data_IF_039009463812
#
_entry.id   IF_039009463812
#
_cell.length_a   1.000
_cell.length_b   1.000
_cell.length_c   1.000
_cell.angle_alpha   90.00
_cell.angle_beta   90.00
_cell.angle_gamma   90.00
#
_symmetry.space_group_name_H-M   'P 1'
#
loop_
_entity.id
_entity.type
_entity.pdbx_description
1 polymer ?
#
# COMPACT_ATOMS: atom_id res chain seq x y z
N UNK A 1 3.15 18.70 31.71
CA UNK A 1 3.53 17.64 30.69
C UNK A 1 2.69 18.32 29.29
N UNK A 2 3.42 18.37 28.31
CA UNK A 2 2.59 19.01 27.19
C UNK A 2 1.61 17.84 26.46
N UNK A 3 0.44 18.65 25.92
CA UNK A 3 -0.56 17.55 25.36
C UNK A 3 0.32 16.15 24.78
N UNK A 4 1.24 16.55 23.75
CA UNK A 4 2.02 15.95 23.17
C UNK A 4 2.93 14.75 24.23
N UNK A 5 3.57 15.19 25.48
CA UNK A 5 3.74 14.29 25.83
C UNK A 5 2.81 13.39 26.55
N UNK A 6 1.65 13.86 26.48
CA UNK A 6 0.77 12.76 26.84
C UNK A 6 0.33 11.97 26.30
N UNK A 7 0.47 12.19 24.81
CA UNK A 7 0.25 11.27 23.85
C UNK A 7 1.47 10.17 24.02
N UNK A 8 2.53 10.53 23.24
CA UNK A 8 3.82 9.56 23.80
C UNK A 8 3.89 8.64 24.69
N UNK A 9 3.00 9.42 26.19
CA UNK A 9 2.93 8.34 27.32
C UNK A 9 2.03 7.30 26.99
N UNK A 10 0.77 7.94 26.20
CA UNK A 10 -0.12 6.52 26.02
C UNK A 10 0.19 5.63 24.74
N UNK A 11 1.05 6.47 24.11
CA UNK A 11 1.68 5.29 23.06
C UNK A 11 2.87 4.41 23.57
N UNK A 12 3.20 4.97 24.30
CA UNK A 12 4.03 3.77 25.16
C UNK A 12 3.36 2.68 25.99
N UNK A 13 2.50 2.86 26.41
CA UNK A 13 1.31 1.82 27.40
C UNK A 13 0.62 1.20 26.08
N UNK A 14 0.32 1.41 24.53
CA UNK A 14 -0.46 0.67 23.87
C UNK A 14 0.26 0.43 22.07
N UNK A 15 1.64 0.53 22.54
CA UNK A 15 2.50 0.02 21.45
C UNK A 15 3.37 -0.59 21.77
N UNK A 16 4.52 -1.27 21.26
CA UNK A 16 5.81 -1.69 21.68
C UNK A 16 6.73 -0.59 22.01
N UNK A 17 7.18 -0.80 23.34
CA UNK A 17 7.96 0.01 23.86
C UNK A 17 9.03 0.52 23.49
N UNK A 18 9.92 -0.49 22.52
CA UNK A 18 11.06 0.07 21.02
C UNK A 18 10.25 0.81 20.25
N UNK A 19 9.53 0.29 20.00
CA UNK A 19 8.97 0.49 18.78
C UNK A 19 8.41 2.55 19.01
N UNK A 20 7.67 2.68 20.47
CA UNK A 20 7.02 3.72 20.50
C UNK A 20 8.21 4.97 20.92
N UNK A 21 9.23 4.65 21.60
CA UNK A 21 10.77 4.92 21.75
C UNK A 21 11.50 5.86 20.45
N UNK A 22 11.32 4.92 19.48
CA UNK A 22 12.12 5.11 18.09
C UNK A 22 11.02 6.08 17.67
N UNK A 23 9.71 5.86 17.59
CA UNK A 23 9.03 6.96 17.11
C UNK A 23 8.85 8.37 17.82
N UNK A 24 9.15 8.17 18.79
CA UNK A 24 9.12 9.61 19.92
C UNK A 24 10.43 10.44 19.70
N UNK A 25 12.13 9.22 19.14
CA UNK A 25 13.07 10.22 19.04
C UNK A 25 13.07 11.03 17.68
N UNK A 26 12.41 10.40 16.66
CA UNK A 26 12.38 10.72 15.78
C UNK A 26 11.34 11.97 14.81
N UNK A 27 10.69 12.11 16.24
CA UNK A 27 9.30 13.42 16.15
C UNK A 27 10.24 14.31 16.74
N UNK A 28 11.40 13.81 17.60
CA UNK A 28 12.24 15.07 18.70
C UNK A 28 13.24 15.49 17.84
N UNK A 29 13.98 14.32 17.23
CA UNK A 29 15.25 14.76 17.12
C UNK A 29 15.66 14.38 15.33
N UNK A 30 14.67 13.95 14.62
CA UNK A 30 14.92 13.54 13.16
C UNK A 30 14.85 14.88 12.35
N UNK A 31 15.20 14.93 11.24
CA UNK A 31 15.03 15.94 9.95
C UNK A 31 13.69 16.09 9.67
N UNK A 32 13.20 17.14 9.11
CA UNK A 32 12.12 17.49 8.86
C UNK A 32 11.20 16.52 7.80
N UNK A 33 12.40 16.17 6.65
CA UNK A 33 12.66 15.74 5.35
C UNK A 33 11.88 14.25 6.33
N UNK A 34 12.50 13.77 7.39
CA UNK A 34 12.28 12.44 7.98
C UNK A 34 10.96 12.41 8.25
N UNK A 35 10.39 13.22 8.52
CA UNK A 35 8.84 12.95 9.21
C UNK A 35 7.94 13.26 8.54
N UNK A 36 8.19 13.57 7.30
CA UNK A 36 7.27 13.59 5.68
C UNK A 36 6.97 12.55 5.11
N UNK A 37 5.83 11.90 5.11
CA UNK A 37 5.65 10.58 4.27
C UNK A 37 6.37 9.04 4.05
N UNK A 38 6.44 9.29 5.71
CA UNK A 38 7.71 8.12 6.13
C UNK A 38 7.29 6.73 5.67
N UNK A 39 8.19 5.94 5.07
CA UNK A 39 8.32 4.71 4.58
C UNK A 39 8.70 3.83 6.01
N UNK A 40 7.27 3.53 6.30
CA UNK A 40 7.48 2.44 7.89
C UNK A 40 8.34 1.29 7.23
N UNK A 41 8.81 0.54 6.25
CA UNK A 41 9.29 -0.38 6.20
C UNK A 41 10.68 0.17 5.85
N UNK A 42 11.31 0.84 5.61
CA UNK A 42 12.52 1.56 5.74
C UNK A 42 12.88 2.13 7.40
N UNK A 43 11.69 2.59 7.89
CA UNK A 43 11.73 2.84 9.42
C UNK A 43 11.82 1.50 10.33
N UNK A 44 11.47 0.24 9.96
CA UNK A 44 11.26 -0.69 10.52
C UNK A 44 13.06 -1.20 10.34
N UNK A 45 13.42 -1.54 8.59
CA UNK A 45 14.53 -1.87 8.71
C UNK A 45 15.65 -0.84 9.35
N UNK A 46 15.96 0.41 9.30
CA UNK A 46 16.43 1.21 9.71
C UNK A 46 16.65 1.10 11.18
N UNK A 47 15.90 0.87 12.03
CA UNK A 47 16.02 0.40 13.56
C UNK A 47 15.67 -1.19 13.79
N UNK A 48 15.81 -2.07 12.79
CA UNK A 48 16.05 -3.51 13.58
C UNK A 48 14.79 -3.67 13.87
N UNK A 49 13.84 -3.14 13.83
CA UNK A 49 12.68 -4.08 14.44
C UNK A 49 11.73 -4.23 13.53
N UNK A 50 10.76 -5.18 14.22
CA UNK A 50 9.44 -6.06 13.13
C UNK A 50 8.75 -5.23 12.56
N UNK A 51 8.36 -4.99 11.09
CA UNK A 51 7.55 -4.15 10.41
C UNK A 51 6.16 -4.08 10.87
N UNK A 52 5.77 -5.69 11.50
CA UNK A 52 4.39 -5.37 12.18
C UNK A 52 4.74 -4.68 13.65
N UNK A 53 5.04 -4.96 14.31
CA UNK A 53 5.30 -3.90 15.52
C UNK A 53 5.70 -2.23 15.15
N UNK A 54 6.76 -2.07 14.06
CA UNK A 54 6.48 -0.41 13.79
C UNK A 54 4.88 -0.02 13.02
N UNK A 55 4.54 -0.74 12.30
CA UNK A 55 3.26 -0.63 11.98
C UNK A 55 2.34 0.07 12.96
N UNK A 56 1.98 -1.35 14.39
CA UNK A 56 0.98 -0.95 14.83
C UNK A 56 1.55 0.10 15.74
N UNK A 57 2.77 0.51 15.62
CA UNK A 57 3.03 1.78 16.48
C UNK A 57 2.60 3.39 15.97
N UNK A 58 2.89 3.37 14.59
CA UNK A 58 2.16 4.25 13.43
C UNK A 58 0.92 4.08 14.01
N UNK A 59 0.21 3.33 13.52
CA UNK A 59 -1.47 3.37 13.70
C UNK A 59 -2.14 3.69 14.80
N UNK A 60 -1.69 3.17 15.99
CA UNK A 60 -1.76 3.94 17.10
C UNK A 60 -1.18 5.37 17.38
N UNK A 61 -0.39 5.38 17.11
CA UNK A 61 0.67 7.30 16.64
C UNK A 61 -0.49 8.11 16.07
N UNK A 62 -1.25 7.02 14.68
CA UNK A 62 -1.90 8.04 14.08
C UNK A 62 -3.58 8.32 14.78
N UNK A 63 -3.79 7.28 15.26
CA UNK A 63 -5.16 7.26 16.22
C UNK A 63 -4.92 8.33 17.26
N UNK A 64 -3.66 8.88 17.86
CA UNK A 64 -3.42 9.36 18.96
C UNK A 64 -3.22 10.98 18.18
N UNK A 65 -3.14 10.98 17.29
CA UNK A 65 -3.20 12.27 16.62
C UNK A 65 -1.60 12.90 16.53
N UNK A 66 -0.46 12.24 16.95
CA UNK A 66 0.95 12.20 16.67
C UNK A 66 1.14 12.37 14.78
N UNK A 67 0.76 11.52 14.27
CA UNK A 67 0.94 11.57 12.88
C UNK A 67 -0.21 11.43 12.00
N UNK A 68 -0.46 12.02 10.67
CA UNK A 68 -1.73 12.12 9.99
C UNK A 68 -1.02 10.43 8.78
N UNK A 69 -2.28 10.17 8.64
CA UNK A 69 -2.40 9.18 7.60
C UNK A 69 -2.73 9.46 6.37
N UNK A 70 -1.44 9.10 4.98
CA UNK A 70 -2.29 9.58 3.67
C UNK A 70 -2.25 8.54 3.05
N UNK A 71 -2.97 8.34 1.74
CA UNK A 71 -3.24 7.41 1.02
C UNK A 71 -2.98 8.17 -0.54
N UNK A 72 -1.25 7.38 -1.16
CA UNK A 72 -1.13 8.15 -1.86
C UNK A 72 -1.27 7.31 -3.30
N UNK A 73 -1.53 8.19 -4.06
CA UNK A 73 -2.23 7.31 -5.72
C UNK A 73 -1.17 7.95 -6.38
N UNK A 74 0.08 6.53 -6.84
CA UNK A 74 1.11 6.09 -7.41
C UNK A 74 1.22 6.09 -8.83
N UNK A 75 1.94 6.78 -9.79
CA UNK A 75 2.11 6.10 -10.83
C UNK A 75 2.93 5.22 -10.97
N UNK A 76 2.86 3.68 -11.65
CA UNK A 76 4.03 2.48 -11.48
C UNK A 76 4.70 2.82 -12.56
N UNK A 77 4.78 3.68 -13.24
CA UNK A 77 5.93 3.66 -14.53
C UNK A 77 7.20 4.78 -13.47
N UNK A 78 6.38 6.11 -13.08
CA UNK A 78 7.59 7.31 -12.64
C UNK A 78 7.19 7.09 -11.08
N UNK A 79 6.64 6.42 -10.23
CA UNK A 79 6.77 6.17 -8.67
C UNK A 79 6.46 7.76 -8.43
N UNK A 80 5.88 9.09 -8.95
CA UNK A 80 4.83 9.84 -8.56
C UNK A 80 3.67 9.33 -8.07
N UNK A 81 3.47 10.36 -7.08
CA UNK A 81 2.06 10.73 -6.42
C UNK A 81 1.47 11.48 -7.28
N UNK A 82 0.18 10.97 -8.24
CA UNK A 82 -0.57 11.56 -8.79
C UNK A 82 -1.85 12.26 -7.99
N UNK A 83 -2.17 11.66 -6.86
CA UNK A 83 -3.34 12.39 -6.10
C UNK A 83 -2.85 11.90 -4.26
N UNK A 84 -3.15 12.56 -3.52
CA UNK A 84 -2.93 12.46 -2.16
C UNK A 84 -4.28 12.76 -1.50
N UNK A 85 -4.75 11.46 -0.72
CA UNK A 85 -6.15 11.93 -0.36
C UNK A 85 -6.00 11.23 1.77
N UNK A 86 -6.74 11.97 2.04
CA UNK A 86 -6.79 11.77 3.68
C UNK A 86 -7.60 10.65 4.09
N UNK A 87 -8.67 10.28 3.26
CA UNK A 87 -9.16 8.53 3.41
C UNK A 87 -9.20 8.25 2.04
N UNK A 88 -9.20 7.00 1.70
CA UNK A 88 -9.65 6.16 1.10
C UNK A 88 -11.17 6.40 0.14
N UNK A 89 -11.92 6.85 0.97
CA UNK A 89 -13.18 7.63 0.44
C UNK A 89 -13.17 8.53 -0.23
N UNK A 90 -11.85 8.73 -0.77
CA UNK A 90 -12.00 9.72 -2.02
C UNK A 90 -11.17 9.04 -2.81
N UNK A 91 -10.82 8.02 -3.07
CA UNK A 91 -10.28 7.60 -4.32
C UNK A 91 -11.48 6.85 -5.10
N UNK A 92 -11.49 8.24 -6.06
CA UNK A 92 -12.86 7.95 -6.53
C UNK A 92 -13.06 7.53 -8.21
N UNK A 93 -11.78 7.92 -9.08
CA UNK A 93 -11.14 7.69 -10.61
C UNK A 93 -11.13 6.22 -10.98
N UNK A 94 -11.84 6.11 -11.42
CA UNK A 94 -11.88 4.44 -12.55
C UNK A 94 -10.56 4.77 -13.23
N UNK A 95 -9.83 5.74 -13.21
CA UNK A 95 -8.23 5.98 -14.04
C UNK A 95 -7.95 7.02 -13.50
N UNK A 96 -6.27 6.92 -13.39
CA UNK A 96 -5.52 8.14 -13.13
C UNK A 96 -4.23 8.41 -14.27
N UNK A 97 -4.33 9.51 -14.66
CA UNK A 97 -3.68 9.59 -15.94
C UNK A 97 -2.21 10.56 -15.27
N UNK A 98 -1.38 9.52 -15.49
CA UNK A 98 0.12 10.65 -15.05
C UNK A 98 0.55 11.26 -16.10
N UNK A 99 0.78 12.57 -15.63
CA UNK A 99 1.76 13.52 -16.86
C UNK A 99 2.84 13.47 -16.96
N UNK A 100 3.37 13.01 -16.58
CA UNK A 100 5.13 12.74 -17.09
C UNK A 100 5.35 11.62 -17.36
N UNK A 101 4.36 10.11 -17.40
CA UNK A 101 4.32 9.06 -18.30
C UNK A 101 3.70 9.13 -19.46
N UNK A 102 2.80 10.07 -19.46
CA UNK A 102 1.59 10.22 -20.42
C UNK A 102 0.68 8.36 -20.65
N UNK A 103 0.74 8.23 -19.49
CA UNK A 103 -0.31 6.53 -19.31
C UNK A 103 -1.30 6.71 -18.51
N UNK A 104 -2.33 6.11 -18.89
CA UNK A 104 -3.72 5.84 -17.76
C UNK A 104 -3.69 4.68 -17.38
N UNK A 105 -4.08 4.65 -15.84
CA UNK A 105 -4.06 3.55 -15.30
C UNK A 105 -5.06 3.61 -14.19
N UNK A 106 -5.54 2.20 -13.57
CA UNK A 106 -6.53 1.62 -12.93
C UNK A 106 -5.76 1.66 -11.69
N UNK A 107 -6.34 1.84 -10.45
CA UNK A 107 -5.75 1.82 -9.90
C UNK A 107 -5.87 0.44 -9.18
N UNK A 108 -5.06 -0.03 -8.26
CA UNK A 108 -4.99 -1.39 -7.45
C UNK A 108 -4.09 -1.04 -6.26
N UNK A 109 -4.80 -2.01 -4.95
CA UNK A 109 -4.45 -1.58 -3.64
C UNK A 109 -3.34 -1.75 -3.30
N UNK A 110 -2.54 -2.93 -4.53
CA UNK A 110 -1.39 -3.64 -4.37
C UNK A 110 -0.16 -2.97 -5.10
N UNK A 111 -0.47 -2.26 -5.85
CA UNK A 111 0.93 -1.80 -6.18
C UNK A 111 0.57 -0.15 -6.39
N UNK A 112 -0.34 0.69 -6.76
CA UNK A 112 -0.90 1.89 -7.19
C UNK A 112 -0.78 2.67 -5.65
N UNK A 113 -1.45 2.63 -4.45
CA UNK A 113 -1.84 3.01 -3.40
C UNK A 113 -0.85 3.14 -2.00
N UNK A 114 0.43 3.95 -2.05
CA UNK A 114 1.02 3.70 -0.92
C UNK A 114 0.14 4.33 0.41
N UNK A 115 0.68 4.21 1.31
CA UNK A 115 0.20 4.53 2.56
C UNK A 115 1.25 5.00 3.62
N UNK A 116 1.13 6.25 3.54
CA UNK A 116 2.18 7.31 4.41
C UNK A 116 1.45 7.81 5.76
N UNK A 117 2.92 7.90 6.31
CA UNK A 117 2.37 8.74 7.75
C UNK A 117 3.44 9.47 7.90
N UNK A 118 2.74 11.30 8.66
CA UNK A 118 3.43 12.74 7.99
C UNK A 118 3.10 13.13 9.87
N UNK A 119 4.03 13.50 10.09
CA UNK A 119 3.94 14.68 11.37
C UNK A 119 2.98 14.99 11.81
N UNK A 120 1.77 15.43 12.35
CA UNK A 120 0.68 16.45 12.61
C UNK A 120 1.83 17.51 12.94
N UNK A 121 1.24 18.86 12.10
CA UNK A 121 1.35 20.31 12.65
C UNK A 121 1.43 20.65 13.80
N UNK A 122 0.04 19.73 14.77
CA UNK A 122 0.23 20.32 16.13
C UNK A 122 0.97 19.56 17.06
N UNK A 123 1.94 18.54 16.32
CA UNK A 123 3.18 18.13 17.23
C UNK A 123 4.16 18.75 16.66
N UNK A 124 4.65 18.60 15.68
CA UNK A 124 6.17 19.35 15.23
C UNK A 124 5.76 20.18 13.70
N UNK A 125 5.91 21.08 13.59
CA UNK A 125 5.33 21.68 11.94
C UNK A 125 6.69 21.66 11.44
N UNK A 126 6.62 20.95 9.80
CA UNK A 126 7.47 21.14 9.14
C UNK A 126 7.70 21.60 7.74
N UNK A 127 8.63 21.90 7.25
CA UNK A 127 8.74 22.19 5.81
C UNK A 127 7.21 21.52 5.11
N UNK A 128 6.96 20.76 5.11
CA UNK A 128 6.23 19.50 4.20
C UNK A 128 5.36 20.20 4.36
N UNK A 129 4.50 20.58 5.46
CA UNK A 129 3.34 21.33 5.77
C UNK A 129 2.93 22.29 4.94
N UNK A 130 4.02 23.62 5.11
CA UNK A 130 4.08 24.73 3.84
C UNK A 130 4.74 24.54 2.37
N UNK A 131 4.50 23.34 1.47
CA UNK A 131 4.72 22.94 0.49
C UNK A 131 5.51 23.92 -0.41
N UNK A 132 4.69 25.23 -0.25
CA UNK A 132 4.99 26.27 -1.07
C UNK A 132 5.94 27.32 -0.62
N UNK A 133 6.81 26.76 0.47
CA UNK A 133 7.98 27.81 1.09
C UNK A 133 9.04 26.58 0.94
N UNK A 134 8.71 25.43 -0.07
CA UNK A 134 9.81 24.69 0.04
C UNK A 134 10.98 25.52 -1.39
N UNK A 135 11.78 25.41 -1.43
CA UNK A 135 12.95 25.43 -2.34
C UNK A 135 12.69 23.94 -3.88
N UNK A 136 12.51 24.41 -4.90
CA UNK A 136 12.37 23.56 -5.90
C UNK A 136 12.60 21.91 -6.21
N UNK A 137 13.85 22.31 -5.58
CA UNK A 137 14.33 20.51 -5.67
C UNK A 137 14.11 19.90 -4.45
N UNK A 138 13.32 21.08 -3.16
CA UNK A 138 12.90 19.96 -2.03
C UNK A 138 11.57 20.00 -2.49
N UNK A 139 11.11 20.15 -2.80
CA UNK A 139 9.76 20.42 -3.48
C UNK A 139 9.64 19.07 -4.57
N UNK A 140 10.34 18.95 -5.35
CA UNK A 140 10.61 17.56 -6.50
C UNK A 140 10.87 16.61 -5.86
N UNK A 141 11.75 16.68 -4.32
CA UNK A 141 12.35 15.62 -4.18
C UNK A 141 11.01 15.28 -2.96
N UNK A 142 10.59 15.87 -2.30
CA UNK A 142 9.59 15.19 -0.80
C UNK A 142 7.93 15.64 -1.29
N UNK A 143 7.44 16.10 -2.08
CA UNK A 143 6.13 16.53 -2.58
C UNK A 143 6.02 15.42 -3.72
N UNK A 144 6.56 15.64 -4.90
CA UNK A 144 5.93 14.99 -5.90
C UNK A 144 5.96 13.40 -6.10
N UNK A 145 6.97 12.90 -5.28
CA UNK A 145 7.51 11.82 -5.49
C UNK A 145 7.02 10.80 -4.12
N UNK A 146 6.85 9.35 -4.38
CA UNK A 146 6.04 8.41 -2.92
C UNK A 146 7.87 8.32 -2.68
N UNK A 147 7.11 7.71 -1.19
CA UNK A 147 8.07 7.12 -0.35
C UNK A 147 8.84 6.05 -0.96
N UNK A 148 8.25 5.47 -1.99
CA UNK A 148 8.97 4.38 -2.92
C UNK A 148 10.03 4.66 -3.71
N UNK A 149 10.55 6.11 -3.39
CA UNK A 149 11.83 6.55 -4.28
C UNK A 149 12.71 6.49 -4.00
N UNK A 150 14.47 5.68 -4.32
CA UNK A 150 15.37 5.94 -3.59
C UNK A 150 16.04 7.28 -3.97
N UNK A 151 15.98 8.10 -3.51
CA UNK A 151 17.33 9.55 -4.28
C UNK A 151 18.63 9.37 -3.83
N UNK A 152 19.80 10.40 -4.34
CA UNK A 152 20.70 10.12 -3.21
C UNK A 152 20.58 11.28 -2.27
N UNK A 153 21.50 11.31 -1.93
CA UNK A 153 21.55 12.45 -0.49
C UNK A 153 21.28 14.59 -1.49
N UNK A 154 20.72 15.12 -0.74
CA UNK A 154 20.17 16.30 -1.39
C UNK A 154 21.16 16.90 -2.16
N UNK A 155 22.25 17.34 -1.55
CA UNK A 155 23.47 18.22 -2.45
C UNK A 155 23.75 17.08 -3.66
N UNK A 156 23.69 16.00 -3.78
CA UNK A 156 23.92 15.26 -5.02
C UNK A 156 22.54 15.50 -5.96
N UNK A 157 21.33 14.70 -5.26
CA UNK A 157 20.41 15.13 -6.31
C UNK A 157 19.73 16.38 -6.93
N UNK A 158 20.23 17.15 -6.43
CA UNK A 158 20.64 18.47 -6.44
C UNK A 158 21.17 18.77 -7.79
N UNK A 159 22.71 18.12 -7.76
CA UNK A 159 23.32 18.23 -9.17
C UNK A 159 23.26 17.68 -9.74
N UNK A 160 22.65 16.47 -10.18
CA UNK A 160 22.07 15.36 -10.70
C UNK A 160 20.58 16.46 -11.52
N UNK A 161 19.99 16.98 -10.99
CA UNK A 161 18.92 18.13 -11.28
C UNK A 161 19.27 19.16 -12.31
N UNK A 162 20.63 19.61 -12.10
CA UNK A 162 21.25 20.80 -12.80
C UNK A 162 21.56 19.90 -14.40
N UNK A 163 22.13 18.71 -14.41
CA UNK A 163 21.90 17.94 -15.59
C UNK A 163 20.96 17.46 -16.01
N UNK A 164 20.08 17.12 -15.88
CA UNK A 164 18.67 16.91 -16.21
C UNK A 164 17.79 18.07 -16.83
N UNK A 165 18.30 19.25 -16.01
CA UNK A 165 16.88 20.33 -16.51
C UNK A 165 17.76 20.93 -16.85
N UNK A 166 17.14 21.78 -18.44
CA UNK A 166 17.35 22.68 -18.91
C UNK A 166 17.56 24.00 -18.90
N UNK A 167 16.49 24.48 -17.97
CA UNK A 167 16.01 25.59 -17.44
C UNK A 167 14.62 25.24 -16.40
N UNK A 168 14.10 26.02 -15.92
CA UNK A 168 13.16 26.15 -14.93
C UNK A 168 12.98 27.63 -14.31
N UNK A 169 11.71 27.84 -14.31
CA UNK A 169 11.04 29.22 -13.26
C UNK A 169 9.97 28.94 -12.44
N UNK A 170 10.03 29.91 -11.49
CA UNK A 170 8.85 29.77 -10.31
C UNK A 170 7.78 30.85 -11.09
N UNK A 171 6.50 30.46 -10.88
CA UNK A 171 5.96 31.91 -11.56
C UNK A 171 4.55 31.54 -9.99
N UNK A 172 4.39 32.84 -9.74
CA UNK A 172 3.46 33.11 -8.65
C UNK A 172 1.72 32.71 -9.23
N UNK A 173 1.07 32.82 -8.48
CA UNK A 173 -0.46 32.50 -8.86
C UNK A 173 -0.94 34.23 -9.80
N UNK A 174 -1.12 33.50 -11.21
CA UNK A 174 -1.58 34.78 -11.87
C UNK A 174 -0.35 35.56 -12.58
N UNK A 175 0.99 34.94 -12.29
CA UNK A 175 2.30 35.07 -13.38
C UNK A 175 2.76 34.87 -14.55
N UNK A 176 3.15 35.90 -15.34
CA UNK A 176 3.54 35.33 -16.69
C UNK A 176 4.91 35.22 -16.61
N UNK A 177 6.05 34.09 -17.39
CA UNK A 177 7.19 34.02 -17.13
C UNK A 177 7.31 33.43 -18.42
N UNK A 178 8.60 34.06 -18.80
CA UNK A 178 9.10 33.81 -20.04
C UNK A 178 10.74 33.14 -20.57
N UNK A 179 10.87 31.91 -21.14
CA UNK A 179 12.30 31.42 -21.12
C UNK A 179 12.63 31.33 -22.28
N UNK A 180 14.00 31.25 -22.67
CA UNK A 180 14.61 31.30 -23.91
C UNK A 180 16.03 30.21 -23.73
N UNK A 181 15.29 29.08 -24.52
CA UNK A 181 16.58 28.03 -24.35
C UNK A 181 17.28 27.87 -25.50
N UNK A 182 18.55 26.80 -25.62
CA UNK A 182 18.77 26.19 -27.02
C UNK A 182 18.18 24.88 -26.88
N UNK A 183 17.18 24.19 -27.78
CA UNK A 183 16.81 22.64 -27.31
C UNK A 183 18.20 22.07 -28.02
N UNK A 184 18.56 21.06 -27.23
CA UNK A 184 19.30 19.70 -27.83
C UNK A 184 18.51 18.89 -28.64
N UNK A 185 19.18 17.93 -29.31
CA UNK A 185 18.72 16.88 -29.97
C UNK A 185 18.10 15.81 -28.74
N UNK A 186 17.11 15.55 -28.98
CA UNK A 186 16.46 14.57 -27.83
C UNK A 186 14.93 14.56 -27.32
N UNK A 187 14.44 13.66 -26.38
CA UNK A 187 13.29 13.82 -26.32
C UNK A 187 13.22 14.84 -24.60
N UNK A 188 12.19 15.81 -24.64
CA UNK A 188 12.32 16.98 -24.13
C UNK A 188 11.14 17.09 -23.13
N UNK A 189 10.76 17.10 -21.97
CA UNK A 189 9.53 17.01 -21.21
C UNK A 189 9.09 18.72 -20.32
N UNK A 190 8.19 19.34 -20.93
CA UNK A 190 8.04 20.65 -20.25
C UNK A 190 7.38 20.25 -19.24
N UNK A 191 7.81 20.15 -18.17
CA UNK A 191 7.25 19.23 -16.65
C UNK A 191 6.93 20.17 -15.76
N UNK A 192 5.76 20.11 -15.12
CA UNK A 192 5.53 21.46 -13.97
C UNK A 192 4.82 20.59 -12.95
N UNK A 193 5.63 20.24 -11.97
CA UNK A 193 5.40 19.36 -11.06
C UNK A 193 4.02 19.34 -10.03
N UNK A 194 3.90 21.06 -9.67
CA UNK A 194 2.73 21.46 -8.65
C UNK A 194 1.70 20.85 -9.25
N UNK A 195 0.97 21.36 -10.45
CA UNK A 195 -0.54 21.19 -11.23
C UNK A 195 -0.68 19.87 -12.21
N UNK A 196 0.56 19.31 -11.78
CA UNK A 196 0.80 17.48 -12.93
C UNK A 196 0.11 18.16 -14.26
N UNK A 197 1.34 19.00 -14.52
CA UNK A 197 1.06 19.49 -15.63
C UNK A 197 2.39 18.95 -16.53
N UNK A 198 2.13 18.30 -17.65
CA UNK A 198 3.33 18.05 -18.66
C UNK A 198 2.98 18.43 -20.34
N UNK A 199 3.98 18.56 -21.31
CA UNK A 199 4.04 18.77 -22.65
C UNK A 199 5.24 17.94 -23.36
N UNK A 200 5.13 16.97 -23.80
CA UNK A 200 6.41 16.53 -24.74
C UNK A 200 6.82 16.93 -25.92
N UNK A 201 7.87 17.40 -25.98
CA UNK A 201 8.86 17.41 -27.54
C UNK A 201 9.86 16.04 -27.47
N UNK A 202 9.84 16.25 -28.92
CA UNK A 202 10.85 15.26 -29.61
C UNK A 202 11.43 16.22 -31.16
N UNK A 203 12.37 16.15 -30.07
CA UNK A 203 13.72 17.16 -30.99
C UNK A 203 14.78 16.23 -31.53
N UNK A 204 14.15 16.51 -33.11
CA UNK A 204 15.30 15.42 -34.27
C UNK A 204 15.31 16.15 -35.56
N UNK A 205 16.30 15.53 -36.08
CA UNK A 205 16.59 16.47 -37.45
C UNK A 205 17.72 17.56 -37.44
N UNK A 206 17.75 17.92 -39.12
CA UNK A 206 18.79 19.59 -38.73
C UNK A 206 18.60 20.16 -38.15
N UNK A 207 19.53 20.74 -37.28
CA UNK A 207 19.43 22.18 -36.34
C UNK A 207 19.30 23.23 -37.03
N UNK A 208 18.53 24.08 -36.50
CA UNK A 208 17.93 25.67 -37.11
C UNK A 208 18.52 26.84 -36.51
N UNK A 209 18.32 27.41 -37.05
CA UNK A 209 18.84 29.12 -36.64
C UNK A 209 17.38 29.82 -36.17
N UNK A 210 16.58 29.06 -36.65
CA UNK A 210 14.86 29.63 -36.76
C UNK A 210 14.53 30.11 -35.21
N UNK A 211 14.30 30.90 -34.62
CA UNK A 211 13.60 31.06 -33.79
C UNK A 211 12.05 30.66 -33.46
N UNK A 212 11.58 29.52 -32.60
CA UNK A 212 10.07 29.46 -32.11
C UNK A 212 9.87 30.08 -31.41
N UNK A 213 8.85 30.72 -31.29
CA UNK A 213 7.62 30.75 -29.99
C UNK A 213 6.69 29.62 -29.46
N UNK A 214 6.05 29.06 -28.13
CA UNK A 214 5.52 28.44 -28.12
C UNK A 214 4.75 28.71 -26.49
N UNK A 215 3.90 28.56 -26.07
CA UNK A 215 2.97 29.10 -24.57
C UNK A 215 2.59 27.79 -24.44
N UNK A 216 2.56 28.15 -23.47
CA UNK A 216 2.20 27.13 -22.01
C UNK A 216 1.46 27.26 -20.92
N UNK A 217 -0.04 26.79 -20.62
CA UNK A 217 -0.84 27.36 -19.74
C UNK A 217 -1.10 26.44 -18.31
N UNK A 218 -0.97 27.04 -17.37
CA UNK A 218 -1.03 25.93 -16.07
C UNK A 218 -2.50 26.46 -15.12
N UNK A 219 -3.52 25.50 -15.50
CA UNK A 219 -4.59 26.06 -15.11
C UNK A 219 -5.40 24.71 -14.21
N UNK A 220 -4.85 23.88 -13.72
CA UNK A 220 -4.69 22.37 -12.94
C UNK A 220 -6.00 21.64 -14.18
N UNK A 221 -5.80 21.58 -15.02
CA UNK A 221 -6.95 20.96 -16.08
C UNK A 221 -5.50 20.21 -17.08
N UNK A 222 -5.66 18.90 -16.73
CA UNK A 222 -4.84 18.10 -17.30
C UNK A 222 -5.25 18.23 -18.88
N UNK A 223 -3.56 18.83 -19.43
CA UNK A 223 -4.02 19.29 -21.09
C UNK A 223 -3.46 17.63 -21.59
N UNK A 224 -4.19 17.10 -22.87
CA UNK A 224 -3.72 16.42 -23.67
C UNK A 224 -2.44 15.74 -24.07
N UNK A 225 -1.63 15.00 -24.00
CA UNK A 225 -0.66 14.34 -23.72
C UNK A 225 -0.04 14.56 -25.16
N UNK A 226 0.02 15.43 -25.74
CA UNK A 226 0.44 15.09 -27.67
C UNK A 226 1.81 15.02 -27.54
N UNK A 227 2.85 14.44 -28.23
CA UNK A 227 4.24 15.05 -28.48
C UNK A 227 3.92 15.65 -29.77
N UNK A 228 5.14 16.78 -29.52
CA UNK A 228 5.06 17.90 -30.67
C UNK A 228 6.42 17.63 -30.74
N UNK A 229 7.04 17.77 -32.52
CA UNK A 229 8.30 17.23 -32.85
C UNK A 229 8.86 18.82 -33.29
N UNK A 230 10.22 19.02 -32.81
CA UNK A 230 10.63 19.80 -33.12
C UNK A 230 12.00 19.82 -33.36
N UNK A 231 13.07 20.81 -34.12
CA UNK A 231 13.91 20.72 -34.76
C UNK A 231 15.25 21.29 -33.59
N UNK A 232 16.42 20.67 -33.22
CA UNK A 232 17.22 21.39 -32.42
C UNK A 232 17.51 22.96 -32.66
N UNK A 233 17.08 23.96 -31.87
CA UNK A 233 17.29 25.44 -31.99
C UNK A 233 16.80 25.50 -31.22
N UNK A 234 16.93 27.62 -31.24
CA UNK A 234 16.52 28.39 -30.11
C UNK A 234 15.08 28.42 -30.20
N UNK A 235 14.51 28.06 -29.17
CA UNK A 235 13.40 28.35 -28.59
C UNK A 235 12.66 29.22 -27.38
N UNK A 236 12.10 29.73 -27.83
CA UNK A 236 11.14 31.01 -26.38
C UNK A 236 10.17 30.58 -26.11
N UNK A 237 9.97 30.08 -24.88
CA UNK A 237 8.52 29.19 -24.11
C UNK A 237 8.06 30.66 -23.38
N UNK A 238 6.90 30.82 -23.53
CA UNK A 238 6.13 31.74 -22.90
C UNK A 238 5.13 30.42 -21.76
N UNK A 239 5.31 31.10 -20.47
CA UNK A 239 4.37 30.33 -19.33
C UNK A 239 3.26 31.21 -18.44
N UNK A 240 1.96 30.91 -18.50
CA UNK A 240 0.94 31.11 -17.63
C UNK A 240 0.82 31.11 -16.44
N UNK A 241 0.86 31.08 -15.53
CA UNK A 241 0.09 30.78 -14.42
C UNK A 241 -1.36 30.66 -14.14
N UNK A 242 -2.06 30.63 -14.37
CA UNK A 242 -4.01 30.64 -14.49
C UNK A 242 -4.25 29.88 -13.33
N UNK A 243 -3.57 29.06 -12.61
CA UNK A 243 -3.89 28.73 -11.01
C UNK A 243 -3.68 29.63 -9.96
N UNK A 244 -4.19 29.22 -8.62
CA UNK A 244 -4.35 29.25 -7.81
C UNK A 244 -3.08 29.05 -6.70
N UNK A 245 -2.32 28.80 -7.46
CA UNK A 245 -1.07 27.96 -6.47
C UNK A 245 0.22 28.19 -7.57
N UNK A 246 1.27 28.49 -6.70
CA UNK A 246 2.60 28.57 -7.32
C UNK A 246 2.76 27.16 -8.66
N UNK A 247 3.71 27.87 -9.18
CA UNK A 247 4.15 26.43 -10.64
C UNK A 247 5.15 26.72 -11.02
N UNK A 248 6.30 25.56 -10.86
CA UNK A 248 7.64 25.29 -10.93
C UNK A 248 7.62 24.50 -12.43
N UNK A 249 7.48 25.30 -13.81
CA UNK A 249 7.69 24.98 -15.16
C UNK A 249 9.57 24.31 -15.29
N UNK A 250 9.82 23.22 -15.62
CA UNK A 250 11.14 23.51 -16.30
C UNK A 250 11.29 22.61 -17.77
N UNK A 251 12.33 22.18 -18.34
CA UNK A 251 12.60 21.73 -19.51
C UNK A 251 13.53 20.01 -19.09
N UNK A 252 13.00 19.17 -18.63
CA UNK A 252 13.46 17.89 -18.32
C UNK A 252 13.95 17.37 -19.85
N UNK A 253 15.56 17.41 -19.42
CA UNK A 253 15.84 16.03 -20.78
C UNK A 253 16.00 14.31 -20.15
N UNK A 254 15.26 13.91 -21.33
CA UNK A 254 14.90 12.78 -20.68
C UNK A 254 15.89 11.73 -20.85
N UNK A 255 17.32 11.89 -20.75
CA UNK A 255 18.47 11.09 -20.89
C UNK A 255 18.52 10.14 -19.61
N UNK A 256 19.67 9.03 -19.89
CA UNK A 256 19.96 8.51 -18.94
C UNK A 256 19.95 8.65 -17.32
N UNK A 257 20.40 9.68 -16.97
CA UNK A 257 20.31 10.67 -15.90
C UNK A 257 18.90 10.43 -15.02
N UNK A 258 17.73 10.75 -16.07
CA UNK A 258 16.38 10.85 -15.43
C UNK A 258 16.32 9.66 -15.47
N UNK A 259 16.41 8.74 -16.37
CA UNK A 259 16.07 7.22 -15.93
C UNK A 259 16.62 6.35 -15.02
N UNK A 260 17.60 6.70 -14.76
CA UNK A 260 18.07 5.80 -13.86
C UNK A 260 17.93 6.17 -12.40
N UNK A 261 17.49 7.46 -12.00
CA UNK A 261 16.91 8.38 -11.10
C UNK A 261 15.45 7.75 -10.41
N UNK A 262 14.84 7.82 -12.46
CA UNK A 262 13.61 6.87 -12.34
C UNK A 262 13.89 5.31 -11.70
N UNK A 263 14.64 4.87 -11.96
CA UNK A 263 14.47 3.34 -11.74
C UNK A 263 14.82 2.45 -10.31
N UNK A 264 15.20 3.88 -9.73
CA UNK A 264 15.66 3.55 -8.32
C UNK A 264 14.41 3.53 -7.26
N UNK A 265 13.45 2.09 -7.46
CA UNK A 265 12.56 2.08 -6.74
C UNK A 265 13.00 0.75 -5.29
N UNK A 266 12.02 1.20 -4.14
CA UNK A 266 12.06 0.64 -3.21
C UNK A 266 10.67 0.47 -2.31
N UNK A 267 10.71 -0.69 -1.74
CA UNK A 267 9.51 -1.21 -1.17
C UNK A 267 8.73 -0.53 -0.53
N UNK A 268 7.12 0.03 -0.36
CA UNK A 268 6.79 0.97 0.00
C UNK A 268 5.20 0.09 0.96
N UNK A 269 4.80 0.61 2.26
CA UNK A 269 3.20 0.14 2.51
C UNK A 269 2.29 0.23 1.67
N UNK A 270 1.72 -0.79 0.83
CA UNK A 270 0.71 -0.80 -0.06
C UNK A 270 -0.36 -0.69 0.64
N UNK A 271 -1.77 -0.11 0.18
CA UNK A 271 -3.40 -0.09 1.36
C UNK A 271 -3.75 -1.51 0.93
N UNK A 272 -3.35 -2.85 0.03
CA UNK A 272 -3.40 -3.80 0.73
C UNK A 272 -3.15 -4.44 2.17
N UNK A 273 -1.85 -4.37 2.10
CA UNK A 273 -1.11 -4.98 3.17
C UNK A 273 -1.60 -3.98 4.46
N UNK A 274 -2.43 -2.62 4.60
CA UNK A 274 -2.31 -1.84 5.54
C UNK A 274 -4.02 -2.20 5.83
N UNK A 275 -5.17 -2.96 4.81
CA UNK A 275 -6.23 -3.66 4.51
C UNK A 275 -6.38 -4.99 5.65
N UNK A 276 -5.24 -5.76 5.16
CA UNK A 276 -4.99 -7.06 5.66
C UNK A 276 -4.57 -6.96 7.27
N UNK A 277 -4.57 -6.06 7.85
CA UNK A 277 -3.76 -5.60 9.33
C UNK A 277 -4.80 -5.63 10.25
N UNK A 278 -4.41 -6.19 11.38
CA UNK A 278 -5.38 -6.36 12.21
C UNK A 278 -5.72 -5.10 13.29
N UNK A 279 -4.79 -4.70 13.55
CA UNK A 279 -4.91 -3.25 14.36
C UNK A 279 -5.57 -2.47 13.68
N UNK A 280 -5.44 -2.03 12.23
CA UNK A 280 -5.68 -1.34 11.43
C UNK A 280 -7.07 -0.93 11.35
N UNK A 281 -7.85 -2.58 11.16
CA UNK A 281 -9.28 -2.98 11.43
C UNK A 281 -9.61 -2.92 12.84
N UNK A 282 -9.00 -2.86 14.01
CA UNK A 282 -9.69 -2.73 15.02
C UNK A 282 -9.69 -0.93 15.10
N UNK A 283 -9.17 -0.26 14.82
CA UNK A 283 -8.57 1.27 15.39
C UNK A 283 -9.59 2.11 14.17
N UNK A 284 -9.90 1.90 12.76
CA UNK A 284 -10.24 2.63 12.02
C UNK A 284 -11.43 1.69 11.24
N UNK A 285 -12.12 0.85 12.16
CA UNK A 285 -13.71 0.31 11.46
C UNK A 285 -14.76 1.15 10.66
N UNK A 286 -14.73 2.32 10.84
CA UNK A 286 -15.66 2.80 9.98
C UNK A 286 -15.30 3.98 9.18
N UNK A 287 -14.27 4.22 8.60
CA UNK A 287 -13.23 5.40 7.61
C UNK A 287 -12.83 5.17 6.92
N UNK A 288 -12.75 3.85 6.41
CA UNK A 288 -11.77 3.09 5.65
C UNK A 288 -12.70 3.48 4.11
N UNK A 289 -13.42 2.90 2.96
CA UNK A 289 -14.09 2.74 2.29
C UNK A 289 -15.62 3.51 2.13
N UNK A 290 -16.29 3.92 1.10
CA UNK A 290 -17.09 4.81 0.69
C UNK A 290 -18.63 3.33 0.90
N UNK A 291 -19.75 3.73 0.93
CA UNK A 291 -20.43 2.00 0.69
C UNK A 291 -20.68 1.68 -0.53
N UNK A 292 -20.37 2.66 -1.85
CA UNK A 292 -20.76 2.22 -2.88
C UNK A 292 -19.00 2.20 -3.69
N UNK A 293 -18.35 2.07 -2.73
CA UNK A 293 -16.29 2.02 -4.03
C UNK A 293 -15.94 0.81 -3.96
N UNK A 294 -15.53 0.35 -4.70
CA UNK A 294 -15.15 -0.91 -5.07
C UNK A 294 -13.26 -0.78 -5.45
N UNK A 295 -12.66 -1.24 -4.33
CA UNK A 295 -11.29 -1.27 -5.17
C UNK A 295 -10.55 -2.14 -5.26
N UNK A 296 -9.96 -2.80 -6.21
CA UNK A 296 -9.37 -3.53 -7.11
C UNK A 296 -8.10 -3.98 -6.07
N UNK A 297 -7.97 -5.46 -5.49
CA UNK A 297 -6.85 -6.17 -5.25
C UNK A 297 -6.57 -7.23 -6.07
N UNK A 298 -5.24 -7.28 -6.86
CA UNK A 298 -4.95 -8.45 -7.36
C UNK A 298 -4.64 -9.75 -7.09
N UNK A 299 -4.20 -9.69 -5.98
CA UNK A 299 -4.29 -10.97 -5.11
C UNK A 299 -4.26 -10.61 -3.78
N UNK A 300 -4.98 -11.27 -2.99
CA UNK A 300 -5.91 -11.50 -1.36
C UNK A 300 -5.67 -13.33 -1.32
N UNK A 301 -4.55 -13.48 0.16
CA UNK A 301 -4.78 -15.05 0.56
C UNK A 301 -5.98 -14.84 1.51
N UNK A 302 -7.30 -16.04 1.23
CA UNK A 302 -8.23 -15.98 2.48
C UNK A 302 -8.10 -17.44 2.90
N UNK A 303 -8.08 -17.58 3.85
CA UNK A 303 -7.99 -18.63 5.04
C UNK A 303 -9.38 -18.69 5.34
N UNK A 304 -10.08 -20.05 4.93
CA UNK A 304 -11.24 -20.34 6.06
C UNK A 304 -10.93 -21.25 6.99
N UNK A 305 -11.78 -20.97 8.53
CA UNK A 305 -11.66 -22.29 9.12
C UNK A 305 -12.97 -22.53 9.39
N UNK A 306 -13.67 -23.58 10.32
CA UNK A 306 -14.35 -23.89 10.76
C UNK A 306 -14.40 -25.38 11.66
N UNK A 307 -14.96 -25.29 12.70
CA UNK A 307 -15.16 -26.41 13.59
C UNK A 307 -15.98 -27.23 13.52
N UNK A 308 -15.25 -28.55 13.50
CA UNK A 308 -15.80 -30.07 13.02
C UNK A 308 -16.92 -30.22 13.74
N UNK A 309 -18.23 -30.92 14.03
CA UNK A 309 -18.47 -31.53 14.76
C UNK A 309 -19.26 -30.42 16.15
N UNK A 310 -19.38 -29.08 15.43
CA UNK A 310 -19.63 -28.02 16.65
C UNK A 310 -20.76 -28.39 17.32
N UNK A 311 -22.02 -28.86 16.39
CA UNK A 311 -23.21 -29.02 16.99
C UNK A 311 -23.58 -29.81 18.17
N UNK A 312 -22.78 -31.28 17.82
CA UNK A 312 -22.35 -32.12 18.67
C UNK A 312 -21.63 -31.62 19.76
N UNK A 313 -20.98 -30.84 19.88
CA UNK A 313 -20.08 -30.25 20.57
C UNK A 313 -21.29 -29.56 21.84
N UNK A 314 -21.94 -28.59 21.01
CA UNK A 314 -22.88 -28.05 22.18
C UNK A 314 -24.07 -28.89 22.52
N UNK A 315 -24.69 -30.15 21.83
CA UNK A 315 -25.15 -30.96 22.77
C UNK A 315 -24.41 -31.76 23.78
N UNK A 316 -23.42 -31.72 23.80
CA UNK A 316 -22.61 -33.01 24.67
C UNK A 316 -22.17 -31.94 25.76
N UNK A 317 -21.48 -30.90 26.04
CA UNK A 317 -21.24 -30.02 27.12
C UNK A 317 -22.18 -28.25 27.48
N UNK A 318 -22.78 -28.53 26.90
CA UNK A 318 -24.17 -27.48 27.18
C UNK A 318 -23.55 -26.29 25.96
N UNK A 319 -24.56 -25.21 26.40
CA UNK A 319 -24.45 -23.86 25.14
C UNK A 319 -23.21 -22.92 26.21
N UNK A 320 -23.20 -22.61 27.53
CA UNK A 320 -22.01 -21.78 28.16
C UNK A 320 -20.98 -22.90 28.30
N UNK A 321 -20.37 -23.60 28.20
CA UNK A 321 -19.04 -24.44 28.20
C UNK A 321 -18.62 -24.21 27.06
N UNK A 322 -19.44 -24.60 25.58
CA UNK A 322 -18.87 -23.93 24.57
C UNK A 322 -18.87 -22.88 23.64
N UNK A 323 -19.49 -21.91 24.37
CA UNK A 323 -19.41 -20.56 24.52
C UNK A 323 -17.90 -20.40 25.18
N UNK A 324 -17.64 -20.72 26.07
CA UNK A 324 -16.25 -20.12 26.84
C UNK A 324 -15.71 -20.74 25.75
N UNK A 325 -15.50 -22.39 25.07
CA UNK A 325 -14.21 -22.73 24.28
C UNK A 325 -14.17 -22.11 23.13
N UNK A 326 -15.15 -21.99 22.76
CA UNK A 326 -15.55 -21.04 20.82
C UNK A 326 -15.01 -19.70 21.67
N UNK A 327 -15.27 -19.32 22.77
CA UNK A 327 -14.32 -17.61 22.71
C UNK A 327 -12.91 -17.73 22.57
N UNK A 328 -12.48 -18.94 23.84
CA UNK A 328 -10.91 -19.25 23.40
C UNK A 328 -10.34 -19.73 22.51
N UNK A 329 -11.15 -20.44 22.01
CA UNK A 329 -10.35 -20.67 20.24
C UNK A 329 -10.66 -19.60 19.09
N UNK A 330 -11.59 -18.67 19.11
CA UNK A 330 -11.06 -17.31 18.10
C UNK A 330 -10.44 -16.65 19.07
N UNK A 331 -9.99 -16.62 20.23
CA UNK A 331 -8.76 -15.79 20.81
C UNK A 331 -7.56 -16.50 19.80
N UNK A 332 -7.06 -17.71 20.21
CA UNK A 332 -5.87 -18.22 19.75
C UNK A 332 -5.85 -18.26 18.34
N UNK A 333 -7.23 -18.13 17.46
CA UNK A 333 -7.17 -18.15 15.87
C UNK A 333 -6.52 -16.29 15.66
N UNK A 334 -6.99 -15.57 16.26
CA UNK A 334 -6.91 -14.41 15.89
C UNK A 334 -5.72 -13.87 16.48
N UNK A 335 -5.41 -14.93 17.55
CA UNK A 335 -3.66 -14.28 17.94
C UNK A 335 -2.49 -14.52 16.52
N UNK A 336 -2.98 -16.56 16.39
CA UNK A 336 -2.11 -16.50 14.88
C UNK A 336 -2.44 -16.23 13.96
N UNK A 337 -3.59 -15.15 13.39
CA UNK A 337 -4.01 -14.81 12.55
C UNK A 337 -2.65 -12.72 12.66
N UNK A 338 -2.78 -12.71 13.93
CA UNK A 338 -2.09 -11.24 13.74
C UNK A 338 -0.66 -11.42 13.95
N UNK A 339 -0.43 -12.90 14.18
CA UNK A 339 1.45 -12.67 14.24
C UNK A 339 2.06 -13.19 12.65
N UNK A 340 0.63 -14.14 11.87
CA UNK A 340 1.22 -13.74 10.63
C UNK A 340 0.77 -12.55 9.87
N UNK A 341 0.74 -12.12 10.25
CA UNK A 341 0.52 -10.55 9.14
C UNK A 341 -0.63 -10.41 8.70
N UNK A 342 -1.65 -11.54 9.03
CA UNK A 342 -2.84 -11.21 8.72
C UNK A 342 -4.05 -10.68 9.10
N UNK A 343 -5.36 -10.81 9.09
CA UNK A 343 -6.65 -10.21 9.61
C UNK A 343 -7.82 -10.66 9.97
N UNK A 344 -8.25 -11.13 10.69
CA UNK A 344 -9.92 -11.80 10.71
C UNK A 344 -10.76 -10.43 10.14
N UNK A 345 -11.41 -10.76 9.08
CA UNK A 345 -12.40 -10.43 8.07
C UNK A 345 -13.69 -10.25 9.30
N UNK A 346 -14.31 -11.45 9.47
CA UNK A 346 -15.44 -11.80 10.03
C UNK A 346 -15.62 -13.41 10.95
N UNK A 347 -16.47 -14.00 11.84
CA UNK A 347 -16.80 -14.95 12.09
C UNK A 347 -18.08 -15.11 11.70
N UNK A 348 -18.22 -16.70 11.22
CA UNK A 348 -19.77 -17.01 10.69
C UNK A 348 -19.77 -18.21 11.84
N UNK A 349 -21.24 -17.67 12.49
CA UNK A 349 -21.25 -18.87 13.61
C UNK A 349 -19.64 -19.54 14.07
N UNK A 350 -19.22 -20.53 14.46
CA UNK A 350 -17.82 -21.18 14.63
C UNK A 350 -16.67 -20.81 13.61
N UNK A 351 -16.94 -20.76 12.69
CA UNK A 351 -16.08 -20.39 11.70
C UNK A 351 -15.43 -19.40 11.26
N UNK A 352 -14.16 -19.22 10.76
CA UNK A 352 -13.55 -18.12 10.50
C UNK A 352 -12.84 -17.52 9.39
N UNK A 353 -12.74 -16.42 9.06
CA UNK A 353 -12.64 -15.77 7.85
C UNK A 353 -11.31 -14.71 7.85
N UNK A 354 -10.31 -15.27 7.54
CA UNK A 354 -9.41 -14.50 7.82
C UNK A 354 -8.63 -14.21 6.80
N UNK A 355 -7.97 -12.90 5.91
CA UNK A 355 -6.83 -12.44 4.80
C UNK A 355 -5.53 -12.53 5.27
N UNK A 356 -4.79 -12.53 4.20
CA UNK A 356 -3.47 -12.42 4.47
C UNK A 356 -2.83 -11.71 2.98
N UNK A 357 -2.02 -10.85 3.06
CA UNK A 357 -1.12 -10.36 1.85
C UNK A 357 -0.85 -11.27 0.77
N UNK A 358 -0.11 -12.39 1.01
CA UNK A 358 0.79 -13.44 0.60
C UNK A 358 0.62 -14.82 1.13
N UNK A 359 0.02 -15.96 0.33
CA UNK A 359 0.07 -17.20 0.54
C UNK A 359 1.06 -18.03 1.76
N UNK A 360 2.56 -17.72 2.01
CA UNK A 360 2.90 -18.51 2.94
C UNK A 360 2.52 -17.69 4.04
N UNK A 361 2.49 -16.83 4.42
CA UNK A 361 1.68 -15.81 5.73
C UNK A 361 0.31 -16.92 6.04
N UNK A 362 -0.39 -17.10 5.04
CA UNK A 362 -1.53 -17.70 5.25
C UNK A 362 -1.35 -19.28 5.78
N UNK A 363 -0.29 -20.27 4.77
CA UNK A 363 -0.29 -20.99 5.23
C UNK A 363 0.67 -21.32 6.07
N UNK A 364 1.24 -20.56 6.68
CA UNK A 364 2.46 -20.35 8.06
C UNK A 364 1.48 -20.33 8.96
N UNK A 365 0.20 -19.71 8.68
CA UNK A 365 -0.65 -18.87 10.22
C UNK A 365 -1.63 -20.55 10.39
N UNK A 366 -1.67 -21.22 9.30
CA UNK A 366 -2.69 -22.37 9.63
C UNK A 366 -1.98 -23.56 9.85
N UNK A 367 -0.78 -23.38 9.81
CA UNK A 367 0.20 -24.81 11.03
C UNK A 367 0.47 -24.57 11.82
N UNK A 368 -0.05 -22.88 12.37
CA UNK A 368 0.47 -22.60 13.73
C UNK A 368 -1.09 -22.62 14.10
N UNK A 369 -1.91 -22.46 13.49
CA UNK A 369 -3.68 -22.88 14.28
C UNK A 369 -3.94 -23.81 14.48
N UNK A 370 -3.14 -25.13 13.54
CA UNK A 370 -3.19 -26.55 13.63
C UNK A 370 -2.81 -26.73 15.50
N UNK A 371 -1.60 -26.61 15.49
CA UNK A 371 -0.59 -26.80 16.51
C UNK A 371 -0.96 -26.34 17.68
N UNK A 372 -1.64 -25.22 17.82
CA UNK A 372 -2.57 -24.36 18.50
C UNK A 372 -3.58 -25.21 19.22
N UNK A 373 -4.60 -25.69 18.31
CA UNK A 373 -5.37 -26.06 18.58
C UNK A 373 -5.17 -27.68 18.63
N UNK A 374 -4.12 -28.43 18.38
CA UNK A 374 -3.43 -29.52 19.28
C UNK A 374 -3.57 -29.10 20.93
N UNK A 375 -2.43 -28.54 21.03
CA UNK A 375 -2.12 -28.03 22.36
C UNK A 375 -3.18 -27.69 23.52
N UNK A 376 -4.56 -27.09 22.93
CA UNK A 376 -5.63 -26.49 23.34
C UNK A 376 -6.69 -27.90 23.87
N UNK A 377 -6.67 -28.53 22.81
CA UNK A 377 -7.12 -30.63 23.22
C UNK A 377 -6.20 -30.55 24.16
N UNK A 378 -5.29 -31.09 24.71
CA UNK A 378 -4.29 -31.50 25.41
C UNK A 378 -4.44 -31.28 26.80
N UNK A 379 -4.31 -29.92 26.95
CA UNK A 379 -4.54 -28.85 28.36
C UNK A 379 -5.90 -29.20 28.42
N UNK A 380 -6.94 -29.06 27.95
CA UNK A 380 -8.43 -29.64 28.22
C UNK A 380 -8.66 -31.43 28.09
N UNK A 381 -8.12 -32.21 28.47
CA UNK A 381 -7.84 -33.66 28.09
C UNK A 381 -9.16 -33.72 27.14
N UNK A 382 -9.23 -33.50 26.11
CA UNK A 382 -9.93 -33.30 24.94
C UNK A 382 -9.64 -33.71 23.41
N UNK A 383 -10.35 -34.63 22.44
CA UNK A 383 -9.72 -34.30 20.64
C UNK A 383 -11.18 -33.89 19.96
N UNK A 384 -11.99 -32.72 20.45
CA UNK A 384 -12.98 -32.41 19.72
C UNK A 384 -12.83 -31.37 19.07
N UNK A 385 -11.90 -30.02 19.34
CA UNK A 385 -11.53 -29.18 18.16
C UNK A 385 -10.51 -29.54 17.03
N UNK A 386 -11.26 -29.99 16.56
CA UNK A 386 -10.71 -30.72 15.09
C UNK A 386 -11.08 -29.17 14.06
N UNK A 387 -10.09 -28.90 13.43
CA UNK A 387 -10.14 -27.60 12.69
C UNK A 387 -10.27 -28.16 10.89
N UNK A 388 -11.31 -27.85 10.25
CA UNK A 388 -11.62 -27.57 8.63
C UNK A 388 -10.89 -26.56 7.88
N UNK A 389 -9.91 -26.69 7.29
CA UNK A 389 -9.16 -25.65 6.59
C UNK A 389 -9.02 -25.59 5.25
N UNK A 390 -9.34 -23.96 4.52
CA UNK A 390 -9.10 -24.06 3.54
C UNK A 390 -8.16 -22.70 3.17
N UNK A 391 -7.51 -23.20 2.19
CA UNK A 391 -6.65 -21.50 1.80
C UNK A 391 -6.55 -21.24 0.56
N UNK A 392 -6.73 -19.76 -0.55
CA UNK A 392 -7.18 -20.04 -2.06
C UNK A 392 -6.75 -18.31 -1.94
N UNK A 393 -5.88 -18.18 -3.12
CA UNK A 393 -5.41 -16.71 -3.27
C UNK A 393 -6.12 -16.73 -4.75
N UNK A 394 -6.64 -15.17 -4.99
CA UNK A 394 -6.87 -14.85 -5.94
C UNK A 394 -7.49 -13.31 -6.10
N UNK A 395 -7.40 -12.80 -7.33
CA UNK A 395 -8.06 -11.53 -7.47
C UNK A 395 -9.50 -11.39 -6.20
N UNK A 396 -9.46 -10.01 -6.27
CA UNK A 396 -10.85 -9.12 -5.31
C UNK A 396 -11.23 -8.18 -5.19
N UNK A 397 -12.36 -7.25 -4.97
CA UNK A 397 -12.70 -6.21 -4.36
C UNK A 397 -12.84 -6.00 -3.21
N UNK A 398 -12.15 -5.10 -2.46
CA UNK A 398 -12.34 -4.35 -0.87
C UNK A 398 -13.99 -3.89 -1.30
N UNK A 399 -14.75 -3.73 0.13
CA UNK A 399 -15.82 -3.03 -0.38
C UNK A 399 -16.14 -2.88 1.17
N UNK A 400 -17.22 -2.04 1.46
CA UNK A 400 -17.95 -1.56 3.22
C UNK A 400 -18.87 -2.77 2.80
N UNK A 401 -19.23 -3.63 4.21
CA UNK A 401 -20.40 -3.85 4.68
C UNK A 401 -20.67 -3.95 5.67
N UNK A 402 -21.81 -3.52 6.36
CA UNK A 402 -22.42 -3.23 7.83
C UNK A 402 -21.27 -2.45 8.49
N UNK A 403 -20.69 -1.14 7.88
CA UNK A 403 -19.61 -0.35 8.80
C UNK A 403 -18.40 -1.02 8.75
N UNK A 404 -18.20 -2.04 8.11
CA UNK A 404 -16.78 -2.74 8.13
C UNK A 404 -16.17 -3.05 6.59
N UNK A 405 -14.91 -2.96 6.96
CA UNK A 405 -13.98 -3.76 5.56
C UNK A 405 -14.69 -5.23 5.79
N UNK A 406 -14.84 -5.42 4.45
CA UNK A 406 -14.90 -6.71 3.71
C UNK A 406 -14.86 -6.58 2.33
N UNK A 407 -14.99 -8.02 1.56
CA UNK A 407 -14.52 -8.84 0.30
C UNK A 407 -15.78 -9.31 -0.50
N UNK A 408 -15.33 -9.02 -1.80
CA UNK A 408 -15.98 -9.39 -2.94
C UNK A 408 -15.56 -9.94 -4.30
N UNK A 409 -15.83 -11.46 -4.69
CA UNK A 409 -15.45 -11.50 -5.72
C UNK A 409 -15.49 -13.20 -5.62
N UNK A 410 -15.35 -13.47 -7.05
CA UNK A 410 -15.02 -15.55 -6.65
C UNK A 410 -14.15 -15.96 -6.05
N UNK A 411 -12.98 -15.04 -5.59
CA UNK A 411 -11.87 -15.91 -4.84
C UNK A 411 -12.61 -16.29 -2.80
N UNK A 412 -13.61 -15.29 -2.76
CA UNK A 412 -13.63 -15.57 -1.42
C UNK A 412 -14.90 -16.91 -1.60
N UNK A 413 -15.12 -17.02 -2.53
CA UNK A 413 -16.43 -18.34 -2.60
C UNK A 413 -15.45 -19.38 -2.79
N UNK A 414 -14.40 -19.28 -3.54
CA UNK A 414 -13.63 -20.58 -3.92
C UNK A 414 -12.81 -21.13 -2.55
N UNK A 415 -12.89 -19.75 -1.67
CA UNK A 415 -11.81 -20.62 -0.44
C UNK A 415 -12.81 -21.20 0.41
N UNK A 416 -14.16 -20.58 0.47
CA UNK A 416 -15.09 -21.34 1.59
C UNK A 416 -15.22 -22.72 1.04
N UNK A 417 -15.37 -22.79 -0.23
CA UNK A 417 -15.78 -24.53 -0.99
C UNK A 417 -14.64 -25.13 -0.52
N UNK A 418 -13.58 -24.65 -0.36
CA UNK A 418 -11.94 -25.24 -0.68
C UNK A 418 -12.09 -25.70 1.43
N UNK A 419 -12.05 -24.99 1.76
CA UNK A 419 -12.38 -25.15 3.06
C UNK A 419 -13.99 -26.15 3.40
N UNK A 420 -15.10 -26.52 2.79
CA UNK A 420 -15.86 -27.53 2.69
C UNK A 420 -15.31 -28.67 2.42
N UNK A 421 -14.62 -28.63 1.72
CA UNK A 421 -13.68 -30.13 1.34
C UNK A 421 -13.03 -31.36 2.26
N UNK A 422 -12.43 -29.98 3.06
CA UNK A 422 -11.88 -30.71 4.70
C UNK A 422 -12.44 -31.73 5.23
N UNK A 423 -12.70 -32.67 5.16
CA UNK A 423 -13.11 -33.93 6.59
C UNK A 423 -12.86 -34.10 7.71
N UNK A 424 -11.29 -34.09 7.82
CA UNK A 424 -10.23 -34.44 9.10
C UNK A 424 -9.02 -34.06 9.42
N UNK A 425 -8.58 -32.86 9.86
CA UNK A 425 -7.27 -32.32 10.44
C UNK A 425 -6.27 -32.22 8.95
N UNK A 426 -6.83 -32.27 7.78
CA UNK A 426 -5.86 -32.19 6.32
C UNK A 426 -6.99 -30.27 6.09
N UNK A 427 -5.52 -29.67 5.15
CA UNK A 427 -5.49 -28.77 5.08
C UNK A 427 -5.92 -28.75 3.42
N UNK A 428 -7.02 -28.12 3.21
CA UNK A 428 -6.91 -27.99 1.63
C UNK A 428 -6.66 -26.98 1.29
N UNK A 429 -5.82 -26.99 -0.06
CA UNK A 429 -5.35 -25.40 -0.72
C UNK A 429 -5.54 -25.74 -2.33
N UNK A 430 -5.49 -24.13 -3.06
CA UNK A 430 -5.50 -24.51 -4.33
C UNK A 430 -4.19 -24.06 -4.43
N UNK A 431 -4.38 -24.67 -5.77
CA UNK A 431 -2.84 -24.39 -6.77
C UNK A 431 -1.87 -23.44 -6.34
N UNK A 432 -2.53 -22.28 -6.49
CA UNK A 432 -1.67 -21.20 -6.61
C UNK A 432 -1.18 -20.56 -5.04
N UNK A 433 -2.05 -21.22 -4.16
CA UNK A 433 -1.07 -21.37 -2.74
C UNK A 433 0.27 -22.46 -2.32
N UNK A 434 -0.42 -23.73 -3.39
CA UNK A 434 1.25 -24.48 -2.86
C UNK A 434 2.07 -24.49 -4.21
N UNK A 435 1.97 -23.77 -4.83
CA UNK A 435 3.16 -23.46 -5.90
C UNK A 435 3.88 -22.09 -5.89
N UNK A 436 3.47 -21.23 -5.07
CA UNK A 436 4.00 -20.35 -4.03
C UNK A 436 5.29 -20.99 -3.84
N UNK A 437 6.27 -20.11 -3.69
CA UNK A 437 7.58 -20.83 -3.67
C UNK A 437 7.56 -20.49 -2.17
N UNK A 438 7.58 -19.87 -1.39
CA UNK A 438 7.48 -19.31 0.09
C UNK A 438 7.10 -20.44 0.63
N UNK A 439 5.58 -20.89 0.25
CA UNK A 439 4.73 -21.89 0.78
C UNK A 439 5.75 -23.06 0.33
N UNK A 440 5.91 -23.41 -0.56
CA UNK A 440 6.54 -24.79 -0.96
C UNK A 440 7.70 -25.21 0.18
N UNK A 441 8.17 -24.23 0.20
CA UNK A 441 9.93 -24.48 1.19
C UNK A 441 8.79 -24.34 2.90
N UNK A 442 7.79 -23.68 2.95
CA UNK A 442 7.44 -24.03 4.18
C UNK A 442 6.78 -25.71 4.39
N UNK A 443 6.15 -25.90 3.89
CA UNK A 443 5.75 -27.40 3.33
C UNK A 443 6.79 -28.23 3.75
N UNK A 444 7.78 -28.17 2.95
CA UNK A 444 8.59 -28.69 2.69
C UNK A 444 9.72 -29.34 4.12
N UNK A 445 9.81 -28.01 4.76
CA UNK A 445 10.74 -27.84 5.86
C UNK A 445 10.01 -28.29 7.21
N UNK A 446 8.39 -28.90 6.66
CA UNK A 446 7.58 -29.28 7.70
C UNK A 446 7.54 -30.83 7.59
N UNK A 447 8.04 -30.84 6.20
CA UNK A 447 8.01 -32.83 5.85
C UNK A 447 6.34 -33.02 5.50
N UNK A 448 5.74 -31.94 4.46
CA UNK A 448 4.23 -32.10 4.25
C UNK A 448 4.64 -31.90 2.76
N UNK A 449 4.16 -33.29 2.31
CA UNK A 449 3.80 -33.71 0.80
C UNK A 449 2.40 -32.91 0.34
N UNK A 450 1.98 -32.25 -0.10
CA UNK A 450 0.88 -31.73 -0.65
C UNK A 450 0.70 -32.86 -1.98
N UNK A 451 -1.22 -33.43 -1.18
CA UNK A 451 -1.59 -34.33 -2.73
C UNK A 451 -2.75 -33.90 -3.77
N UNK A 452 -2.17 -34.50 -4.58
CA UNK A 452 -3.06 -33.30 -5.55
C UNK A 452 -4.54 -33.81 -5.98
N UNK A 453 -5.88 -33.56 -5.93
CA UNK A 453 -7.03 -34.23 -5.81
C UNK A 453 -7.79 -32.99 -7.11
N UNK A 454 -8.55 -33.41 -7.93
CA UNK A 454 -9.35 -32.84 -8.30
C UNK A 454 -10.63 -33.01 -7.26
N UNK A 455 -11.84 -32.11 -7.61
CA UNK A 455 -13.29 -32.13 -7.26
C UNK A 455 -14.08 -31.05 -7.85
N UNK A 456 -15.12 -31.08 -7.74
CA UNK A 456 -16.21 -30.23 -8.00
C UNK A 456 -16.77 -29.10 -7.18
N UNK A 457 -16.52 -28.29 -7.49
CA UNK A 457 -16.81 -26.97 -6.20
C UNK A 457 -18.42 -26.70 -6.48
N UNK A 458 -19.38 -26.52 -5.64
CA UNK A 458 -20.70 -26.21 -5.81
C UNK A 458 -20.54 -25.42 -6.21
N UNK A 459 -21.10 -25.05 -7.72
CA UNK A 459 -21.35 -23.93 -8.38
C UNK A 459 -20.23 -22.54 -8.76
N UNK A 460 -18.95 -23.29 -9.04
CA UNK A 460 -18.51 -23.06 -9.90
C UNK A 460 -18.48 -24.26 -11.16
N UNK A 461 -18.37 -23.45 -12.42
CA UNK A 461 -18.18 -24.41 -13.29
C UNK A 461 -16.83 -25.02 -13.79
N UNK A 462 -16.64 -25.89 -14.07
CA UNK A 462 -15.51 -26.92 -13.92
C UNK A 462 -15.07 -28.00 -13.14
N UNK A 463 -13.74 -28.81 -13.31
CA UNK A 463 -13.11 -29.38 -12.27
C UNK A 463 -12.04 -28.59 -11.96
N UNK A 464 -12.12 -28.66 -10.66
CA UNK A 464 -11.04 -27.42 -9.61
C UNK A 464 -9.94 -28.59 -9.36
N UNK A 465 -8.21 -28.25 -9.28
CA UNK A 465 -7.20 -28.87 -9.07
C UNK A 465 -7.10 -27.73 -7.47
N UNK A 466 -7.39 -28.74 -6.43
CA UNK A 466 -7.11 -28.22 -4.76
C UNK A 466 -5.72 -29.43 -5.27
N UNK A 467 -4.89 -29.12 -3.22
CA UNK A 467 -4.43 -30.20 -3.06
C UNK A 467 -4.54 -30.27 -1.08
N UNK A 468 -4.91 -31.69 -0.68
CA UNK A 468 -4.43 -31.74 0.06
C UNK A 468 -3.53 -32.01 0.93
N UNK A 469 -3.53 -31.59 1.81
CA UNK A 469 -1.83 -31.10 2.76
C UNK A 469 -2.20 -32.31 4.31
N UNK A 470 -1.51 -32.90 4.41
CA UNK A 470 -1.96 -34.00 5.73
C UNK A 470 -1.43 -33.26 7.13
#
# INVERSE_FOLDING_TARGET
MSETEARFSVLRQSADPGAATAVERLVRDGPDEALHRINVLDFAADHGLALETVLDTFLHAARLGLFEMSWNILCPGCGGVLNTNATLKTVKQSDYACSLCAAGYEPSLDEMVEVAFTVSPRVRKIAAHTPETLPVWDYVRQMYWSSGMRFPPPDEFQRQMHEVVLDWTELAPGERGTMSVQLPEGFIIVFEPVTHSALFLDVKGEPTRERREMGVVFNKVQAPTGTEVLRPGPLRLTFENRSDVRTLPGLFLAGDTLHHLLGQRKPFLTAKRLLTHQTFRDLFRADTLALDQRLKILSLTFVFTDLKASTELYERIGDLAAYDLVKAHFGVLGDVVAQESGAVVKTIGDAVMATFPTPDRGMAAVLRMREAMRRLNEDHEREDLLLKIGIHEGPCLAVTLNDRLDYFGQTVNIASRVQGLAMSQSIFATEPVVRDEATARLLAGAGLTPSERRCVLRGISDEYTVYEIP
#
